data_IF_603828220149
#
_entry.id   IF_603828220149
#
_cell.length_a   1.000
_cell.length_b   1.000
_cell.length_c   1.000
_cell.angle_alpha   90.00
_cell.angle_beta   90.00
_cell.angle_gamma   90.00
#
_symmetry.space_group_name_H-M   'P 1'
#
loop_
_entity.id
_entity.type
_entity.pdbx_description
1 polymer ?
#
# COMPACT_ATOMS: atom_id res chain seq x y z
N UNK A 1 16.10 -12.40 11.70
CA UNK A 1 16.54 -11.57 10.50
C UNK A 1 16.04 -11.56 9.46
N UNK A 2 15.74 -10.65 8.66
CA UNK A 2 14.95 -10.64 7.21
C UNK A 2 16.17 -10.79 6.36
N UNK A 3 15.86 -11.70 5.35
CA UNK A 3 16.75 -12.40 4.28
C UNK A 3 17.33 -10.80 3.55
N UNK A 4 16.82 -9.87 3.09
CA UNK A 4 16.54 -8.56 2.41
C UNK A 4 17.76 -8.01 3.23
N UNK A 5 17.73 -7.94 4.86
CA UNK A 5 18.80 -7.13 5.32
C UNK A 5 20.10 -7.52 5.71
N UNK A 6 20.26 -8.88 6.03
CA UNK A 6 21.59 -9.66 5.71
C UNK A 6 21.69 -9.74 4.21
N UNK A 7 21.32 -9.69 3.42
CA UNK A 7 22.05 -9.50 1.80
C UNK A 7 22.67 -8.52 1.59
N UNK A 8 21.71 -7.49 1.75
CA UNK A 8 22.47 -6.02 1.58
C UNK A 8 23.89 -5.80 2.81
N UNK A 9 23.22 -6.47 4.03
CA UNK A 9 25.11 -5.76 4.69
C UNK A 9 26.27 -6.39 4.07
N UNK A 10 25.92 -7.70 3.48
CA UNK A 10 27.23 -8.57 2.96
C UNK A 10 27.67 -8.29 1.26
N UNK A 11 26.70 -7.46 0.91
CA UNK A 11 26.88 -6.82 -0.05
C UNK A 11 27.46 -5.31 -0.59
N UNK A 12 27.05 -4.68 0.57
CA UNK A 12 27.31 -3.01 0.72
C UNK A 12 27.42 -2.78 1.96
N UNK A 13 27.42 -3.31 3.38
CA UNK A 13 28.11 -3.09 4.93
C UNK A 13 26.52 -3.01 4.97
N UNK A 14 27.21 -1.79 6.68
CA UNK A 14 26.10 -1.53 7.63
C UNK A 14 24.87 -0.59 7.13
N UNK A 15 23.60 -1.12 7.46
CA UNK A 15 22.54 -0.38 7.14
C UNK A 15 22.64 0.70 7.56
N UNK A 16 22.62 1.78 7.03
CA UNK A 16 22.14 3.42 8.16
C UNK A 16 21.03 3.41 8.41
N UNK A 17 21.41 4.23 9.86
CA UNK A 17 20.06 4.25 10.93
C UNK A 17 19.05 5.00 10.24
N UNK A 18 17.22 4.99 10.60
CA UNK A 18 16.37 5.48 9.86
C UNK A 18 16.29 5.18 8.22
N UNK A 19 17.02 3.65 7.06
CA UNK A 19 16.61 3.79 6.46
C UNK A 19 16.04 1.99 6.85
N UNK A 20 15.49 1.56 5.52
CA UNK A 20 14.94 0.23 5.20
C UNK A 20 15.56 -0.59 3.76
N UNK A 21 15.72 -1.46 3.99
CA UNK A 21 15.93 -2.28 2.27
C UNK A 21 14.95 -3.03 2.14
N UNK A 22 14.01 -2.59 1.34
CA UNK A 22 13.08 -3.24 0.37
C UNK A 22 13.46 -3.55 -0.80
N UNK A 23 12.20 -4.73 -1.59
CA UNK A 23 12.23 -4.95 -2.81
C UNK A 23 11.94 -3.71 -3.81
N UNK A 24 12.76 -3.52 -4.79
CA UNK A 24 12.14 -3.01 -5.86
C UNK A 24 10.95 -2.49 -6.63
N UNK A 25 10.65 -4.39 -6.87
CA UNK A 25 9.34 -4.70 -7.71
C UNK A 25 8.17 -5.46 -6.63
N UNK A 26 8.53 -5.10 -4.96
CA UNK A 26 7.59 -5.48 -3.73
C UNK A 26 7.29 -6.62 -3.69
N UNK A 27 8.16 -7.95 -4.45
CA UNK A 27 8.33 -9.33 -4.83
C UNK A 27 8.75 -10.14 -3.43
N UNK A 28 8.91 -10.36 -2.37
CA UNK A 28 9.81 -11.10 -1.54
C UNK A 28 10.49 -12.11 -1.88
N UNK A 29 9.64 -13.19 -2.82
CA UNK A 29 10.84 -13.73 -3.26
C UNK A 29 11.24 -13.92 -4.59
N UNK A 30 11.53 -12.49 -5.20
CA UNK A 30 12.92 -12.46 -5.92
C UNK A 30 13.90 -11.85 -5.17
N UNK A 31 14.65 -13.10 -4.70
CA UNK A 31 15.72 -12.78 -3.90
C UNK A 31 16.80 -12.60 -4.65
N UNK A 32 17.25 -11.54 -5.64
CA UNK A 32 18.40 -10.92 -5.89
C UNK A 32 18.91 -9.74 -5.19
N UNK A 33 19.85 -9.07 -5.51
CA UNK A 33 20.61 -8.02 -4.74
C UNK A 33 20.13 -6.97 -5.49
N UNK A 34 20.25 -6.94 -6.81
CA UNK A 34 19.79 -5.93 -7.47
C UNK A 34 18.30 -5.34 -7.17
N UNK A 35 17.77 -6.33 -6.66
CA UNK A 35 15.97 -5.80 -6.82
C UNK A 35 15.90 -5.22 -5.40
N UNK A 36 16.57 -5.23 -4.73
CA UNK A 36 17.39 -4.55 -3.40
C UNK A 36 17.53 -3.36 -3.29
N UNK A 37 16.89 -2.12 -2.48
CA UNK A 37 16.95 -0.65 -2.58
C UNK A 37 17.08 -0.15 -0.92
N UNK A 38 17.79 0.64 -1.09
CA UNK A 38 17.66 1.12 0.39
C UNK A 38 16.78 2.86 0.37
N UNK A 39 15.74 2.97 0.95
CA UNK A 39 14.99 4.26 1.48
C UNK A 39 15.12 4.39 2.33
N UNK A 40 14.86 5.61 3.11
CA UNK A 40 14.67 6.39 4.13
C UNK A 40 13.21 5.95 4.61
N UNK A 41 13.00 5.90 6.31
CA UNK A 41 11.42 6.22 6.14
C UNK A 41 10.59 6.94 5.62
N UNK A 42 11.21 8.25 5.48
CA UNK A 42 10.20 9.20 4.62
C UNK A 42 10.06 8.82 3.49
N UNK A 43 10.92 8.33 2.21
CA UNK A 43 10.74 7.71 1.05
C UNK A 43 9.98 6.72 0.82
N UNK A 44 10.10 5.40 2.10
CA UNK A 44 9.15 4.57 1.85
C UNK A 44 7.45 4.66 2.39
N UNK A 45 7.32 5.96 3.38
CA UNK A 45 6.23 6.57 3.92
C UNK A 45 5.57 6.81 2.39
N UNK A 46 6.41 7.45 1.74
CA UNK A 46 5.54 7.97 0.64
C UNK A 46 4.93 7.15 -0.52
N UNK A 47 6.03 6.13 -0.77
CA UNK A 47 6.20 4.77 -1.56
C UNK A 47 5.29 4.24 -0.83
N UNK A 48 4.60 3.68 0.40
CA UNK A 48 3.44 3.10 0.88
C UNK A 48 2.14 3.96 0.59
N UNK A 49 2.45 5.40 0.97
CA UNK A 49 0.84 6.06 0.90
C UNK A 49 0.27 6.11 -0.56
N UNK A 50 1.31 6.17 -1.57
CA UNK A 50 0.67 6.11 -2.67
C UNK A 50 0.01 4.39 -2.71
N UNK A 51 0.96 3.58 -2.61
CA UNK A 51 0.13 1.99 -3.22
C UNK A 51 -0.95 1.91 -1.81
N UNK A 52 -1.29 2.66 -1.08
CA UNK A 52 -2.55 2.79 -0.48
C UNK A 52 -3.91 3.30 -0.60
N UNK A 53 -2.88 4.79 -1.77
CA UNK A 53 -4.12 5.67 -2.20
C UNK A 53 -4.59 5.00 -3.19
N UNK A 54 -3.78 3.92 -3.98
CA UNK A 54 -4.79 3.04 -5.30
C UNK A 54 -5.45 2.19 -5.01
N UNK A 55 -5.36 1.46 -3.46
CA UNK A 55 -6.10 0.21 -3.36
C UNK A 55 -6.92 0.11 -2.16
N UNK A 56 -8.30 0.89 -2.68
CA UNK A 56 -8.97 0.41 -0.82
C UNK A 56 -9.74 -0.62 -1.19
N UNK A 57 -9.73 -1.38 -0.22
CA UNK A 57 -10.48 -2.86 -0.01
C UNK A 57 -11.55 -2.88 -0.23
N UNK A 58 -12.00 -3.69 -0.68
CA UNK A 58 -13.69 -4.51 -0.51
C UNK A 58 -14.03 -3.91 0.83
N UNK A 59 -13.27 -4.40 2.21
CA UNK A 59 -13.58 -4.54 3.51
C UNK A 59 -13.71 -2.65 4.35
N UNK A 60 -12.62 -2.08 3.56
CA UNK A 60 -13.03 -1.03 3.66
C UNK A 60 -14.23 0.10 3.04
N UNK A 61 -14.46 -0.61 1.67
CA UNK A 61 -15.40 0.47 1.02
C UNK A 61 -16.68 -0.24 2.11
N UNK A 62 -17.27 -1.41 1.91
CA UNK A 62 -17.96 -2.19 3.10
C UNK A 62 -18.24 -1.39 4.01
N UNK A 63 -17.17 -1.10 4.59
CA UNK A 63 -17.36 -0.44 5.77
C UNK A 63 -18.01 0.87 5.60
N UNK A 64 -17.45 1.80 4.54
CA UNK A 64 -18.16 3.34 4.21
C UNK A 64 -19.58 2.96 4.03
N UNK A 65 -20.24 2.17 3.28
CA UNK A 65 -21.51 1.93 3.05
C UNK A 65 -22.08 1.29 4.23
N UNK A 66 -21.70 0.42 5.46
CA UNK A 66 -22.70 0.27 6.17
C UNK A 66 -21.85 1.15 7.68
N UNK A 67 -22.30 2.34 7.55
CA UNK A 67 -21.74 2.34 9.22
C UNK A 67 -22.28 1.96 10.36
N UNK A 68 -21.73 1.71 11.38
CA UNK A 68 -22.55 1.06 12.38
C UNK A 68 -23.13 -0.30 12.05
N UNK A 69 -23.06 -0.78 11.12
CA UNK A 69 -23.83 -1.72 11.05
C UNK A 69 -23.35 -3.01 10.19
N UNK A 70 -22.30 -3.87 11.11
CA UNK A 70 -22.06 -5.35 10.63
C UNK A 70 -22.85 -6.32 9.84
N UNK A 71 -23.78 -6.39 10.22
CA UNK A 71 -24.86 -7.54 9.22
C UNK A 71 -24.76 -6.96 7.86
N UNK A 72 -25.16 -5.82 7.84
CA UNK A 72 -25.26 -4.89 6.20
C UNK A 72 -23.92 -5.25 5.55
N UNK A 73 -22.73 -4.91 6.56
CA UNK A 73 -21.02 -4.92 6.30
C UNK A 73 -20.80 -6.27 5.29
N UNK A 74 -21.58 -7.76 6.08
CA UNK A 74 -21.06 -8.82 5.76
C UNK A 74 -21.92 -9.37 4.36
N UNK A 75 -23.16 -8.73 4.08
CA UNK A 75 -24.28 -8.80 3.37
C UNK A 75 -23.54 -7.73 1.81
N UNK A 76 -22.55 -6.90 1.83
CA UNK A 76 -22.41 -5.96 1.10
C UNK A 76 -20.92 -6.56 0.73
N UNK A 77 -20.27 -7.31 1.17
CA UNK A 77 -19.23 -8.14 0.81
C UNK A 77 -19.31 -8.72 -0.01
N UNK A 78 -20.50 -9.54 -0.19
CA UNK A 78 -20.34 -10.53 -1.41
C UNK A 78 -21.38 -9.76 -2.92
N UNK A 79 -21.22 -8.69 -2.71
CA UNK A 79 -21.58 -7.80 -3.79
C UNK A 79 -20.51 -7.01 -4.58
N UNK A 80 -19.07 -7.62 -5.07
CA UNK A 80 -18.19 -7.05 -5.80
C UNK A 80 -18.51 -5.62 -7.13
N UNK A 81 -19.73 -6.17 -7.09
CA UNK A 81 -20.04 -5.03 -8.50
C UNK A 81 -20.43 -3.47 -7.48
N UNK A 82 -21.29 -3.53 -6.93
CA UNK A 82 -21.14 -2.67 -5.81
C UNK A 82 -20.05 -1.77 -5.00
N UNK A 83 -18.67 -2.55 -4.63
CA UNK A 83 -17.88 -2.14 -3.99
C UNK A 83 -17.10 -2.01 -5.15
N UNK A 84 -16.66 -1.99 -6.11
CA UNK A 84 -16.59 -2.06 -7.20
C UNK A 84 -16.66 -0.33 -7.13
N UNK A 85 -17.76 0.03 -7.60
CA UNK A 85 -18.70 1.64 -8.26
C UNK A 85 -18.21 2.61 -7.27
N UNK A 86 -18.43 1.78 -5.82
CA UNK A 86 -17.79 2.84 -4.88
C UNK A 86 -16.39 3.15 -4.90
N UNK A 87 -15.74 2.43 -4.99
CA UNK A 87 -14.71 2.57 -5.20
C UNK A 87 -14.15 3.42 -6.21
N UNK A 88 -14.34 3.32 -6.95
CA UNK A 88 -14.50 4.24 -8.53
C UNK A 88 -14.80 5.58 -7.87
N UNK A 89 -15.85 5.83 -7.35
CA UNK A 89 -16.30 6.88 -7.20
C UNK A 89 -15.30 7.85 -6.11
N UNK A 90 -15.32 7.25 -5.16
CA UNK A 90 -14.19 7.47 -4.19
C UNK A 90 -13.28 8.04 -4.79
N UNK A 91 -12.16 7.07 -5.43
CA UNK A 91 -11.22 7.57 -6.12
C UNK A 91 -10.92 8.60 -7.43
N UNK A 92 -12.46 8.70 -7.64
CA UNK A 92 -12.95 10.05 -8.89
C UNK A 92 -12.88 11.07 -7.98
N UNK A 93 -13.51 11.78 -6.60
CA UNK A 93 -13.59 12.66 -5.53
C UNK A 93 -12.28 12.77 -5.39
N UNK A 94 -11.15 11.76 -5.07
CA UNK A 94 -9.66 12.20 -4.24
C UNK A 94 -9.16 12.94 -5.60
N UNK A 95 -9.27 12.53 -6.61
CA UNK A 95 -8.42 12.97 -7.84
C UNK A 95 -8.88 14.51 -8.32
N UNK A 96 -10.42 14.49 -7.96
CA UNK A 96 -10.56 15.75 -8.48
C UNK A 96 -10.39 16.88 -7.14
N UNK A 97 -10.47 16.76 -6.37
CA UNK A 97 -9.49 17.68 -4.99
C UNK A 97 -8.41 17.84 -4.88
N UNK A 98 -7.63 16.75 -5.39
CA UNK A 98 -6.19 16.56 -5.33
C UNK A 98 -5.51 17.61 -6.72
N UNK A 99 -6.47 17.86 -7.45
CA UNK A 99 -6.41 18.63 -8.27
C UNK A 99 -7.02 20.01 -8.23
N UNK A 100 -7.32 20.21 -7.10
CA UNK A 100 -7.83 21.79 -6.77
C UNK A 100 -6.56 22.36 -5.75
N UNK A 101 -5.79 21.55 -5.23
CA UNK A 101 -4.72 22.19 -4.64
C UNK A 101 -3.20 22.12 -5.15
N UNK A 102 -3.37 21.83 -6.51
CA UNK A 102 -1.80 22.36 -7.15
C UNK A 102 -2.33 23.62 -7.86
#
# INVERSE_FOLDING_TARGET
>A
MHWNRWAWEQAYGKIPPRTNVVFKDGNPNNLTIDNLELLSDAALAKRNASASIQTLSDNYIAGILSPKNTALRTLLQSNKTLLEIKRKQITLKRTIYGQQEN
#
